data_IF_797968031708
#
_entry.id   IF_797968031708
#
_cell.length_a   1.000
_cell.length_b   1.000
_cell.length_c   1.000
_cell.angle_alpha   90.00
_cell.angle_beta   90.00
_cell.angle_gamma   90.00
#
_symmetry.space_group_name_H-M   'P 1'
#
loop_
_entity.id
_entity.type
_entity.pdbx_description
1 polymer ?
#
# COMPACT_ATOMS: atom_id res chain seq x y z
N UNK A 1 -8.58 25.51 -13.57
CA UNK A 1 -9.12 24.83 -12.32
C UNK A 1 -7.95 24.10 -11.33
N UNK A 2 -8.22 24.64 -10.09
CA UNK A 2 -6.97 23.90 -9.04
C UNK A 2 -7.89 22.45 -8.53
N UNK A 3 -7.07 21.64 -8.61
CA UNK A 3 -7.59 20.28 -7.78
C UNK A 3 -8.02 20.48 -6.44
N UNK A 4 -8.25 19.66 -5.65
CA UNK A 4 -8.44 19.89 -4.19
C UNK A 4 -7.99 18.88 -4.14
N UNK A 5 -7.56 18.84 -2.91
CA UNK A 5 -7.08 17.09 -1.91
C UNK A 5 -7.35 17.82 -0.98
N UNK A 6 -7.89 16.52 -0.21
CA UNK A 6 -8.44 15.86 0.90
C UNK A 6 -8.12 15.09 2.04
N UNK A 7 -7.83 15.40 3.15
CA UNK A 7 -7.37 14.00 3.63
C UNK A 7 -7.62 13.91 5.00
N UNK A 8 -7.79 12.42 5.99
CA UNK A 8 -8.08 12.58 7.07
C UNK A 8 -6.91 11.43 7.85
N UNK A 9 -7.09 10.89 8.98
CA UNK A 9 -6.27 10.89 9.62
C UNK A 9 -6.96 8.92 10.23
N UNK A 10 -7.00 8.09 10.15
CA UNK A 10 -8.06 7.27 10.76
C UNK A 10 -7.20 6.13 11.87
N UNK A 11 -7.65 5.78 12.94
CA UNK A 11 -6.86 4.95 14.00
C UNK A 11 -7.67 3.66 13.22
N UNK A 12 -6.62 2.36 12.91
CA UNK A 12 -6.97 1.57 12.38
C UNK A 12 -6.14 0.50 13.08
N UNK A 13 -6.55 -1.08 12.62
CA UNK A 13 -5.63 -2.43 13.50
C UNK A 13 -4.48 -2.28 13.30
N UNK A 14 -3.98 -1.49 12.25
CA UNK A 14 -2.36 -0.82 12.18
C UNK A 14 -1.76 0.27 12.73
N UNK A 15 -2.31 0.67 13.15
CA UNK A 15 -2.15 2.32 13.67
C UNK A 15 -3.16 3.06 12.92
N UNK A 16 -2.34 4.62 13.24
CA UNK A 16 -2.82 5.80 12.58
C UNK A 16 -2.53 5.57 11.17
N UNK A 17 -3.28 5.93 10.21
CA UNK A 17 -3.11 5.40 8.86
C UNK A 17 -3.23 7.08 8.20
N UNK A 18 -2.88 7.85 7.78
CA UNK A 18 -3.72 9.33 6.91
C UNK A 18 -3.61 8.97 5.50
N UNK A 19 -4.66 9.05 5.15
CA UNK A 19 -4.54 9.41 3.77
C UNK A 19 -5.03 10.44 2.66
N UNK A 20 -4.22 10.87 2.07
CA UNK A 20 -4.72 11.77 1.18
C UNK A 20 -5.84 11.40 -0.58
N UNK A 21 -6.58 11.95 -0.74
CA UNK A 21 -7.31 11.64 -1.77
C UNK A 21 -7.83 13.13 -2.43
N UNK A 22 -7.90 13.07 -4.14
CA UNK A 22 -8.47 14.08 -4.79
C UNK A 22 -9.63 13.85 -4.56
N UNK A 23 -10.90 14.23 -5.57
CA UNK A 23 -12.20 13.83 -6.25
C UNK A 23 -12.28 12.50 -6.62
N UNK A 24 -11.38 12.22 -6.77
CA UNK A 24 -11.61 10.86 -8.37
C UNK A 24 -10.66 9.84 -7.30
N UNK A 25 -9.55 9.73 -6.70
CA UNK A 25 -9.04 8.59 -6.19
C UNK A 25 -7.97 8.95 -4.84
N UNK A 26 -7.62 7.83 -4.43
CA UNK A 26 -6.71 7.78 -3.28
C UNK A 26 -5.19 8.36 -4.19
N UNK A 27 -4.41 9.45 -3.50
CA UNK A 27 -3.08 9.36 -3.85
C UNK A 27 -2.00 9.20 -2.66
N UNK A 28 -2.44 8.98 -1.59
CA UNK A 28 -1.37 8.40 -0.73
C UNK A 28 -2.20 8.09 0.32
N UNK A 29 -1.60 6.61 0.81
CA UNK A 29 -1.61 6.43 1.87
C UNK A 29 -0.50 6.15 2.82
N UNK A 30 -0.49 7.37 4.28
CA UNK A 30 0.65 6.99 4.94
C UNK A 30 0.71 6.07 6.08
N UNK A 31 1.33 5.17 6.18
CA UNK A 31 1.48 4.60 8.17
C UNK A 31 2.09 4.87 8.85
N UNK A 32 0.75 6.32 9.47
CA UNK A 32 1.19 6.69 10.77
C UNK A 32 0.65 7.84 10.83
N UNK A 33 0.72 9.06 11.40
CA UNK A 33 0.10 10.26 11.68
C UNK A 33 0.71 11.27 10.90
N UNK A 34 0.18 12.39 10.34
CA UNK A 34 0.93 13.68 9.53
C UNK A 34 0.15 14.44 9.24
N UNK A 35 0.64 15.31 9.03
CA UNK A 35 -0.95 16.79 8.83
C UNK A 35 0.07 16.68 6.93
N UNK A 36 -0.71 16.85 6.33
CA UNK A 36 -0.49 16.91 4.99
C UNK A 36 -0.97 18.35 4.21
N UNK A 37 0.31 19.30 4.31
CA UNK A 37 0.19 20.54 3.59
C UNK A 37 -0.75 20.92 2.40
N UNK A 38 -1.04 22.20 2.28
CA UNK A 38 -2.14 22.37 1.18
C UNK A 38 -3.28 21.27 1.23
N UNK A 39 -3.73 20.33 2.41
CA UNK A 39 -4.88 19.89 1.94
C UNK A 39 -5.54 20.12 3.02
N UNK A 40 -7.21 20.05 2.32
CA UNK A 40 -8.35 20.36 3.09
C UNK A 40 -8.46 19.22 4.17
N UNK A 41 -8.57 19.37 5.48
CA UNK A 41 -8.89 18.33 6.52
C UNK A 41 -10.51 18.19 6.43
N UNK A 42 -10.78 17.16 5.61
CA UNK A 42 -12.22 17.04 5.31
C UNK A 42 -12.38 15.20 4.48
N UNK A 43 -13.10 14.61 4.78
CA UNK A 43 -13.25 12.82 4.50
C UNK A 43 -14.06 13.57 3.26
N UNK A 44 -13.68 13.02 1.84
CA UNK A 44 -14.46 13.46 1.12
C UNK A 44 -14.80 11.86 0.62
N UNK A 45 -15.66 11.68 -0.64
CA UNK A 45 -16.99 9.94 -1.00
C UNK A 45 -14.99 9.41 -1.13
N UNK A 46 -14.27 9.56 -1.41
CA UNK A 46 -13.13 8.52 -2.10
C UNK A 46 -12.44 7.94 -0.67
N UNK A 47 -12.01 9.20 0.59
CA UNK A 47 -11.84 8.84 1.55
C UNK A 47 -12.38 7.98 2.36
N UNK A 48 -13.55 8.24 2.41
CA UNK A 48 -14.54 7.07 3.26
C UNK A 48 -14.88 5.70 2.76
N UNK A 49 -14.90 5.90 1.11
CA UNK A 49 -14.56 4.39 0.61
C UNK A 49 -13.37 3.54 0.93
N UNK A 50 -12.25 4.00 0.84
CA UNK A 50 -11.42 3.83 1.44
C UNK A 50 -10.82 3.62 2.38
N UNK A 51 -11.21 4.30 3.73
CA UNK A 51 -10.69 3.62 5.16
C UNK A 51 -12.28 2.37 5.12
N UNK A 52 -13.13 2.12 4.77
CA UNK A 52 -13.76 1.15 4.84
C UNK A 52 -13.38 0.16 4.12
N UNK A 53 -13.01 0.16 3.14
CA UNK A 53 -12.07 -1.28 2.51
C UNK A 53 -10.94 -1.53 3.45
N UNK A 54 -9.89 -0.82 4.22
CA UNK A 54 -8.89 -0.43 4.43
C UNK A 54 -9.34 -1.56 6.32
N UNK A 55 -10.62 -1.03 6.72
CA UNK A 55 -11.22 -2.02 7.47
C UNK A 55 -11.52 -3.07 7.60
N UNK A 56 -12.36 -3.50 6.06
CA UNK A 56 -12.35 -4.77 5.91
C UNK A 56 -11.54 -5.59 5.37
N UNK A 57 -10.38 -4.85 4.84
CA UNK A 57 -9.32 -5.78 5.16
C UNK A 57 -8.41 -6.30 6.05
N UNK A 58 -8.21 -5.04 6.73
CA UNK A 58 -7.65 -5.54 8.41
C UNK A 58 -8.33 -6.55 9.28
N UNK A 59 -10.34 -6.88 9.04
CA UNK A 59 -11.10 -7.92 9.45
C UNK A 59 -10.92 -9.19 8.87
N UNK A 60 -10.38 -9.50 7.88
CA UNK A 60 -9.84 -10.60 6.94
C UNK A 60 -11.10 -10.72 6.30
N UNK A 61 -11.50 -9.67 5.59
CA UNK A 61 -13.44 -9.63 4.89
C UNK A 61 -13.18 -9.23 3.29
N UNK A 62 -11.72 -8.84 2.90
CA UNK A 62 -11.65 -8.04 2.22
C UNK A 62 -10.10 -8.04 1.29
N UNK A 63 -10.19 -8.96 0.02
CA UNK A 63 -8.98 -9.03 -0.51
C UNK A 63 -8.45 -8.41 -1.54
N UNK A 64 -9.12 -7.74 -1.99
CA UNK A 64 -9.36 -6.43 -3.01
C UNK A 64 -9.49 -5.13 -3.03
N UNK A 65 -9.01 -4.08 -3.10
CA UNK A 65 -9.42 -2.60 -2.90
C UNK A 65 -10.26 -2.40 -4.07
N UNK A 66 -11.35 -1.57 -4.09
CA UNK A 66 -12.24 -1.53 -5.41
C UNK A 66 -11.78 0.40 -5.34
N UNK A 67 -11.42 0.49 -4.22
CA UNK A 67 -11.44 2.26 -4.38
C UNK A 67 -10.11 3.28 -5.42
N UNK A 68 -10.52 4.22 -6.25
CA UNK A 68 -9.42 4.27 -7.32
C UNK A 68 -8.55 4.85 -6.59
N UNK A 69 -7.70 4.17 -7.30
CA UNK A 69 -5.95 4.75 -6.86
C UNK A 69 -5.27 4.82 -7.73
N UNK A 70 -4.52 6.27 -7.93
CA UNK A 70 -3.64 7.52 -8.47
C UNK A 70 -2.27 7.33 -7.51
N UNK A 71 -1.36 6.30 -7.54
CA UNK A 71 -0.40 6.78 -6.64
C UNK A 71 0.68 7.97 -7.57
N UNK A 72 1.55 8.33 -6.90
CA UNK A 72 2.34 9.44 -7.54
C UNK A 72 3.57 8.72 -7.67
N UNK A 73 4.55 9.23 -8.99
CA UNK A 73 5.53 8.76 -9.18
C UNK A 73 5.88 9.06 -11.13
N UNK A 74 6.88 8.62 -11.23
CA UNK A 74 7.55 8.98 -13.05
C UNK A 74 6.25 7.70 -13.41
N UNK A 75 7.05 7.56 -14.93
CA UNK A 75 5.82 6.85 -15.99
C UNK A 75 6.39 5.26 -15.56
N UNK A 76 7.48 5.56 -15.25
CA UNK A 76 8.26 4.11 -14.94
C UNK A 76 8.07 3.44 -13.66
N UNK A 77 7.92 4.15 -12.76
CA UNK A 77 7.11 4.00 -10.90
C UNK A 77 6.01 3.39 -11.21
N UNK A 78 4.79 3.84 -12.19
CA UNK A 78 3.77 3.55 -12.64
C UNK A 78 3.64 2.37 -12.71
N UNK A 79 4.14 2.05 -13.99
CA UNK A 79 4.36 0.69 -14.72
C UNK A 79 4.17 -0.21 -13.75
N UNK A 80 5.68 -0.19 -12.49
CA UNK A 80 5.55 -0.99 -11.47
C UNK A 80 4.48 -1.59 -10.90
N UNK A 81 3.99 0.02 -10.56
CA UNK A 81 3.34 -0.56 -9.35
C UNK A 81 2.03 -0.71 -10.25
N UNK A 82 1.07 -0.25 -11.03
CA UNK A 82 -0.08 -0.84 -11.95
C UNK A 82 0.35 -2.77 -12.05
N UNK A 83 1.19 -2.63 -12.57
CA UNK A 83 1.94 -4.36 -12.51
C UNK A 83 1.60 -5.24 -11.61
N UNK A 84 2.28 -4.27 -10.56
CA UNK A 84 2.10 -5.08 -8.97
C UNK A 84 0.42 -5.40 -8.68
N UNK A 85 -0.22 -4.14 -8.49
CA UNK A 85 -1.40 -4.20 -8.54
C UNK A 85 -2.50 -5.79 -9.23
N UNK A 86 -1.89 -5.49 -9.94
CA UNK A 86 -2.97 -6.23 -11.38
C UNK A 86 -2.43 -8.03 -11.22
N UNK A 87 -1.10 -7.68 -10.90
CA UNK A 87 -0.59 -9.42 -10.66
C UNK A 87 -0.10 -10.30 -9.68
N UNK A 88 -0.54 -9.72 -8.82
CA UNK A 88 -0.13 -10.07 -7.74
C UNK A 88 -1.37 -10.53 -6.66
N UNK A 89 -1.96 -11.44 -6.67
CA UNK A 89 -3.31 -11.77 -6.02
C UNK A 89 -2.69 -11.42 -4.38
N UNK A 90 -3.50 -11.82 -3.60
CA UNK A 90 -3.65 -11.76 -2.26
C UNK A 90 -3.48 -13.14 -1.24
N UNK A 91 -2.30 -12.86 -0.62
CA UNK A 91 -1.52 -14.16 -0.01
C UNK A 91 -0.98 -14.89 -1.13
N UNK A 92 -0.35 -14.43 -1.94
CA UNK A 92 0.61 -14.65 -2.78
C UNK A 92 1.91 -13.79 -2.94
N UNK A 93 2.79 -14.57 -3.14
CA UNK A 93 4.36 -13.45 -3.13
C UNK A 93 5.24 -13.75 -4.34
N UNK A 94 5.47 -12.45 -4.87
CA UNK A 94 6.36 -12.55 -6.33
C UNK A 94 7.47 -12.02 -5.51
N UNK A 95 8.75 -11.64 -6.26
CA UNK A 95 10.26 -11.68 -6.39
C UNK A 95 10.25 -10.48 -7.17
N UNK A 96 11.12 -8.80 -6.59
CA UNK A 96 11.74 -8.34 -7.39
C UNK A 96 12.65 -9.24 -8.72
N UNK A 97 13.14 -9.84 -8.68
CA UNK A 97 14.00 -10.83 -9.77
C UNK A 97 12.94 -10.77 -10.87
N UNK A 98 11.82 -11.67 -10.88
CA UNK A 98 10.28 -11.96 -11.45
C UNK A 98 9.91 -10.66 -12.12
N UNK A 99 9.51 -9.45 -11.10
CA UNK A 99 8.63 -8.54 -11.73
C UNK A 99 9.84 -7.91 -12.95
N UNK A 100 11.24 -7.92 -12.54
CA UNK A 100 11.79 -7.11 -12.94
C UNK A 100 12.33 -7.47 -14.69
N UNK A 101 12.14 -8.99 -14.71
CA UNK A 101 12.24 -9.76 -15.77
C UNK A 101 11.30 -9.40 -16.91
N UNK A 102 9.76 -9.08 -16.30
CA UNK A 102 8.69 -9.22 -16.86
C UNK A 102 8.54 -7.68 -17.69
N UNK A 103 9.46 -6.41 -16.54
CA UNK A 103 9.18 -5.03 -17.05
C UNK A 103 10.81 -4.54 -17.85
N UNK A 104 11.23 -5.56 -17.67
CA UNK A 104 12.74 -5.15 -18.12
C UNK A 104 13.65 -4.15 -17.75
N UNK A 105 13.55 -4.43 -15.93
CA UNK A 105 14.07 -3.85 -15.15
C UNK A 105 14.93 -4.60 -14.34
N UNK A 106 15.93 -3.95 -13.86
CA UNK A 106 16.99 -4.86 -12.84
C UNK A 106 16.25 -5.20 -11.28
N UNK A 107 16.36 -5.67 -10.62
CA UNK A 107 15.90 -6.14 -9.84
C UNK A 107 15.62 -5.51 -8.02
N UNK A 108 16.99 -3.98 -8.48
CA UNK A 108 17.53 -3.16 -7.54
C UNK A 108 16.43 -2.11 -7.87
N UNK A 109 16.18 -1.41 -9.09
CA UNK A 109 15.68 -0.56 -9.81
C UNK A 109 14.08 -1.18 -9.47
N UNK A 110 13.33 -2.45 -9.30
CA UNK A 110 11.73 -2.45 -8.88
C UNK A 110 11.74 -2.53 -7.46
N UNK A 111 12.74 -2.80 -6.72
CA UNK A 111 12.79 -2.50 -5.22
C UNK A 111 13.18 -1.74 -4.46
N UNK A 112 13.83 -0.56 -5.67
CA UNK A 112 13.69 1.22 -5.24
C UNK A 112 12.27 1.26 -5.56
N UNK A 113 11.81 1.30 -6.50
CA UNK A 113 10.71 1.58 -6.64
C UNK A 113 9.73 1.54 -5.86
N UNK A 114 9.42 0.47 -5.49
CA UNK A 114 8.36 -0.43 -4.42
C UNK A 114 8.36 0.08 -3.28
N UNK A 115 10.03 0.85 -3.06
CA UNK A 115 9.83 1.28 -1.35
C UNK A 115 9.71 2.71 -1.39
N UNK A 116 9.32 3.33 -2.64
CA UNK A 116 9.06 4.31 -2.62
C UNK A 116 7.20 4.79 -3.05
N UNK A 117 6.33 3.41 -2.85
CA UNK A 117 4.93 3.26 -2.89
C UNK A 117 4.27 4.77 -2.38
N UNK A 118 3.58 5.17 -3.05
CA UNK A 118 2.99 6.39 -2.25
C UNK A 118 1.63 5.80 -1.46
N UNK A 119 0.96 4.64 -2.23
CA UNK A 119 -0.27 3.57 -1.83
C UNK A 119 -0.06 2.59 -1.40
N UNK A 120 0.88 2.11 -0.34
CA UNK A 120 0.91 0.85 0.42
C UNK A 120 -0.39 0.41 0.68
N UNK A 121 -0.07 -1.32 0.58
CA UNK A 121 -1.96 -2.06 0.92
C UNK A 121 -2.45 -1.71 0.06
N UNK A 122 -3.11 -0.91 -0.40
CA UNK A 122 -3.79 -0.89 -1.76
C UNK A 122 -3.19 -1.00 -3.07
N UNK A 123 -1.53 -0.89 -3.23
CA UNK A 123 -0.87 -1.61 -4.41
C UNK A 123 -0.09 -2.33 -3.35
N UNK A 124 -0.17 -3.99 -3.81
CA UNK A 124 0.37 -4.45 -2.76
C UNK A 124 2.12 -5.17 -2.44
N UNK A 125 3.15 -3.96 -2.13
CA UNK A 125 3.90 -4.16 -2.18
C UNK A 125 4.80 -5.02 -1.52
N UNK A 126 3.83 -4.98 -0.49
CA UNK A 126 4.36 -5.93 0.95
C UNK A 126 4.63 -7.56 0.03
N UNK A 127 3.60 -7.58 -1.29
CA UNK A 127 4.01 -9.22 -1.61
C UNK A 127 4.90 -9.45 -2.26
N UNK A 128 5.70 -8.45 -2.65
CA UNK A 128 7.52 -8.79 -3.21
C UNK A 128 8.55 -8.79 -2.13
N UNK A 129 9.16 -9.82 -2.43
CA UNK A 129 10.34 -10.15 -1.63
C UNK A 129 11.38 -10.32 -3.22
N UNK A 130 12.64 -10.41 -1.87
CA UNK A 130 13.92 -10.97 -2.98
C UNK A 130 13.93 -12.66 -3.04
N UNK A 131 14.37 -12.68 -4.42
CA UNK A 131 14.71 -14.06 -4.63
C UNK A 131 15.11 -15.31 -3.48
N UNK A 132 15.75 -15.01 -2.93
CA UNK A 132 16.53 -15.66 -1.94
C UNK A 132 15.66 -15.55 -0.61
N UNK A 133 14.59 -15.01 -0.61
CA UNK A 133 13.88 -15.67 0.37
C UNK A 133 13.84 -14.15 1.59
N UNK A 134 14.57 -13.44 1.04
CA UNK A 134 14.52 -12.18 2.19
C UNK A 134 13.34 -10.90 2.06
N UNK A 135 12.82 -10.48 3.22
CA UNK A 135 11.88 -9.53 2.89
C UNK A 135 12.12 -8.48 1.72
N UNK A 136 13.32 -7.81 1.63
CA UNK A 136 13.51 -6.62 1.11
C UNK A 136 13.04 -5.04 1.18
N UNK A 137 13.21 -4.16 1.08
CA UNK A 137 12.85 -2.98 1.68
C UNK A 137 11.25 -2.77 2.13
N UNK A 138 11.14 -2.09 2.83
CA UNK A 138 9.43 -1.10 2.91
C UNK A 138 9.19 -0.16 2.87
N UNK A 139 8.16 0.66 2.55
CA UNK A 139 7.97 1.81 2.40
C UNK A 139 7.50 2.56 3.79
N UNK A 140 7.60 1.30 5.06
CA UNK A 140 7.33 1.83 6.01
C UNK A 140 8.03 0.80 6.67
N UNK A 141 7.98 0.46 8.58
CA UNK A 141 8.93 -0.74 9.24
C UNK A 141 8.90 -1.99 8.39
N UNK A 142 10.32 -2.81 8.57
CA UNK A 142 10.13 -3.79 7.55
C UNK A 142 9.02 -5.26 8.71
N UNK A 143 9.05 -4.79 9.98
CA UNK A 143 8.50 -5.82 10.38
C UNK A 143 6.62 -5.52 10.06
N UNK A 144 6.26 -4.32 9.71
CA UNK A 144 5.09 -4.03 9.16
C UNK A 144 4.97 -5.26 8.20
N UNK A 145 5.69 -5.26 7.49
CA UNK A 145 6.12 -5.99 5.81
C UNK A 145 5.88 -7.43 6.21
N UNK A 146 6.40 -7.83 6.85
CA UNK A 146 6.09 -8.97 7.41
C UNK A 146 4.94 -9.61 8.00
N UNK A 147 4.64 -8.69 9.30
CA UNK A 147 3.16 -8.49 9.57
C UNK A 147 1.98 -8.84 8.39
N UNK A 148 2.00 -7.99 7.30
CA UNK A 148 0.96 -7.96 6.24
C UNK A 148 1.19 -9.33 5.80
N UNK A 149 2.44 -10.06 5.54
CA UNK A 149 2.54 -11.53 4.68
C UNK A 149 1.16 -12.22 5.65
N UNK A 150 2.13 -12.04 6.70
CA UNK A 150 1.83 -13.63 7.59
C UNK A 150 -0.04 -13.18 8.00
N UNK A 151 -0.53 -12.09 7.74
CA UNK A 151 -1.50 -11.79 7.96
C UNK A 151 -2.46 -12.36 6.63
N UNK A 152 -2.06 -11.68 5.59
CA UNK A 152 -2.59 -12.64 4.34
C UNK A 152 -2.87 -13.95 4.85
N UNK A 153 -1.66 -14.91 4.69
CA UNK A 153 -1.76 -15.93 4.65
C UNK A 153 -2.50 -16.74 5.69
N UNK A 154 -2.92 -16.47 6.80
CA UNK A 154 -3.24 -17.11 8.32
C UNK A 154 -4.50 -16.42 7.98
N UNK A 155 -4.94 -14.93 7.91
CA UNK A 155 -6.04 -14.06 8.03
C UNK A 155 -6.45 -14.29 9.64
N UNK A 156 -5.29 -14.60 10.71
CA UNK A 156 -5.57 -14.30 12.20
C UNK A 156 -5.25 -12.97 12.44
N UNK A 157 -6.29 -12.56 12.69
CA UNK A 157 -6.41 -10.73 12.95
C UNK A 157 -5.41 -10.53 14.35
N UNK A 158 -4.95 -11.31 15.60
CA UNK A 158 -4.09 -11.15 16.24
C UNK A 158 -3.04 -11.11 15.69
N UNK A 159 -2.05 -11.31 14.91
CA UNK A 159 -1.00 -10.62 13.97
C UNK A 159 -0.59 -9.33 13.42
N UNK A 160 -2.29 -8.44 13.41
CA UNK A 160 -1.65 -7.12 13.29
C UNK A 160 -2.03 -6.37 14.80
N UNK A 161 -2.25 -6.95 16.22
CA UNK A 161 -2.56 -6.39 17.15
C UNK A 161 -0.99 -6.59 17.41
N UNK A 162 -0.46 -7.65 17.15
CA UNK A 162 1.11 -7.79 17.92
C UNK A 162 2.22 -6.60 17.90
N UNK A 163 2.72 -6.49 19.23
CA UNK A 163 3.93 -5.18 18.93
C UNK A 163 4.39 -5.34 17.72
N UNK A 164 5.56 -4.40 17.67
CA UNK A 164 6.72 -4.31 16.98
C UNK A 164 7.35 -4.40 17.59
N UNK A 165 8.30 -5.81 17.74
CA UNK A 165 9.43 -6.32 18.27
C UNK A 165 10.73 -6.16 17.91
#
# INVERSE_FOLDING_TARGET
>A
MSDSYFYETYDTPLGNVTMIASEEAILTVHLGEGVPQGCIHEENRILFQAIEEFNQYCAGQRETFDVPCSPMGSEEEQKVLSFVKKSIPYARLSTYETIGAKLGMSPEQVEEILSSNSCPILIPCHRVIRANGKLGTYVAESSLKKKLITFERTRNLEVLEEGLE
#
